data_IF_429034451571
#
_entry.id   IF_429034451571
#
_cell.length_a   1.000
_cell.length_b   1.000
_cell.length_c   1.000
_cell.angle_alpha   90.00
_cell.angle_beta   90.00
_cell.angle_gamma   90.00
#
_symmetry.space_group_name_H-M   'P 1'
#
loop_
_entity.id
_entity.type
_entity.pdbx_description
1 polymer ?
#
# COMPACT_ATOMS: atom_id res chain seq x y z
N UNK A 1 -1.18 -31.49 -58.73
CA UNK A 1 -1.88 -30.90 -58.09
C UNK A 1 -0.85 -30.35 -56.79
N UNK A 2 -0.18 -28.93 -56.43
CA UNK A 2 0.72 -29.33 -55.44
C UNK A 2 0.41 -27.11 -55.10
N UNK A 3 -0.28 -27.49 -53.83
CA UNK A 3 -0.14 -26.08 -53.85
C UNK A 3 0.55 -25.33 -52.81
N UNK A 4 1.55 -24.77 -53.03
CA UNK A 4 3.01 -24.46 -52.45
C UNK A 4 2.10 -22.63 -52.38
N UNK A 5 1.53 -22.78 -51.13
CA UNK A 5 1.47 -21.77 -50.29
C UNK A 5 3.44 -20.47 -50.36
N UNK A 6 2.77 -19.50 -51.48
CA UNK A 6 4.10 -18.31 -51.36
C UNK A 6 3.89 -17.61 -49.86
N UNK A 7 4.28 -18.11 -49.41
CA UNK A 7 5.18 -17.45 -48.14
C UNK A 7 5.73 -16.16 -48.64
N UNK A 8 4.72 -14.84 -48.44
CA UNK A 8 5.45 -13.54 -49.03
C UNK A 8 6.36 -12.73 -48.10
N UNK A 9 8.04 -13.55 -48.25
CA UNK A 9 8.66 -12.29 -46.98
C UNK A 9 8.78 -11.44 -47.89
N UNK A 10 8.14 -10.06 -47.53
CA UNK A 10 8.72 -9.01 -48.02
C UNK A 10 10.00 -8.59 -47.36
N UNK A 11 10.84 -8.61 -48.39
CA UNK A 11 12.04 -8.07 -48.28
C UNK A 11 12.54 -6.40 -48.34
N UNK A 12 12.74 -6.13 -47.34
CA UNK A 12 13.15 -4.31 -47.79
C UNK A 12 14.34 -4.18 -47.91
N UNK A 13 14.41 -4.15 -49.72
CA UNK A 13 15.36 -3.32 -50.12
C UNK A 13 15.09 -1.99 -50.36
N UNK A 14 15.89 -1.47 -48.85
CA UNK A 14 16.48 -0.08 -48.70
C UNK A 14 17.18 0.36 -47.61
N UNK A 15 18.48 0.26 -47.48
CA UNK A 15 19.53 0.94 -46.50
C UNK A 15 18.80 2.51 -45.63
N UNK A 16 17.52 2.29 -45.75
CA UNK A 16 17.10 3.93 -45.28
C UNK A 16 16.03 3.36 -44.12
N UNK A 17 16.07 2.59 -43.73
CA UNK A 17 14.92 2.25 -42.63
C UNK A 17 15.67 1.84 -41.69
N UNK A 18 16.91 2.34 -40.96
CA UNK A 18 17.29 2.03 -39.53
C UNK A 18 16.73 1.71 -38.18
N UNK A 19 15.17 1.40 -38.33
CA UNK A 19 14.66 1.51 -37.14
C UNK A 19 14.92 -0.23 -36.36
N UNK A 20 15.23 0.11 -35.19
CA UNK A 20 14.75 -1.33 -34.67
C UNK A 20 13.83 -2.00 -34.80
N UNK A 21 13.29 -2.96 -34.86
CA UNK A 21 12.19 -3.48 -34.61
C UNK A 21 11.54 -3.82 -33.37
N UNK A 22 10.52 -3.23 -32.74
CA UNK A 22 9.84 -3.34 -31.78
C UNK A 22 9.91 -4.58 -31.13
N UNK A 23 10.59 -5.21 -29.70
CA UNK A 23 10.20 -6.15 -29.36
C UNK A 23 9.22 -6.71 -28.79
N UNK A 24 8.21 -7.28 -29.44
CA UNK A 24 6.43 -7.73 -29.13
C UNK A 24 6.37 -8.85 -27.66
N UNK A 25 7.45 -9.38 -27.48
CA UNK A 25 6.82 -10.34 -26.56
C UNK A 25 7.75 -9.43 -25.16
N UNK A 26 8.64 -8.81 -25.16
CA UNK A 26 8.78 -7.66 -23.93
C UNK A 26 7.64 -6.56 -23.96
N UNK A 27 7.13 -6.32 -24.39
CA UNK A 27 5.95 -5.43 -24.55
C UNK A 27 5.10 -5.88 -23.81
N UNK A 28 4.27 -7.30 -24.31
CA UNK A 28 3.20 -8.16 -24.01
C UNK A 28 3.87 -8.26 -22.10
N UNK A 29 4.89 -9.28 -22.52
CA UNK A 29 5.22 -9.17 -21.00
C UNK A 29 5.20 -8.40 -20.27
N UNK A 30 5.60 -6.81 -20.13
CA UNK A 30 5.51 -5.72 -19.59
C UNK A 30 4.41 -5.16 -19.06
N UNK A 31 3.75 -5.38 -20.08
CA UNK A 31 1.90 -4.92 -20.17
C UNK A 31 1.51 -6.02 -18.82
N UNK A 32 1.87 -7.37 -19.08
CA UNK A 32 1.09 -8.25 -18.26
C UNK A 32 1.62 -8.23 -16.88
N UNK A 33 2.92 -7.67 -16.47
CA UNK A 33 3.39 -7.36 -15.19
C UNK A 33 3.18 -6.20 -14.44
N UNK A 34 2.47 -5.01 -15.42
CA UNK A 34 2.28 -3.98 -14.49
C UNK A 34 0.54 -4.45 -14.44
N UNK A 35 -0.46 -4.61 -15.39
CA UNK A 35 -1.14 -5.28 -14.58
C UNK A 35 -1.60 -6.01 -13.47
N UNK A 36 -0.54 -7.13 -13.17
CA UNK A 36 -0.91 -7.88 -12.40
C UNK A 36 0.08 -7.03 -10.49
N UNK A 37 0.54 -6.45 -11.10
CA UNK A 37 1.40 -5.56 -9.90
C UNK A 37 0.13 -3.96 -9.46
N UNK A 38 -1.12 -3.98 -10.54
CA UNK A 38 -1.94 -3.42 -10.18
C UNK A 38 -2.61 -4.16 -9.69
N UNK A 39 -3.39 -5.17 -9.89
CA UNK A 39 -4.43 -6.32 -8.94
C UNK A 39 -3.63 -6.33 -7.41
N UNK A 40 -2.62 -6.38 -7.14
CA UNK A 40 -1.82 -6.36 -6.02
C UNK A 40 -1.45 -5.27 -4.75
N UNK A 41 -1.86 -4.08 -5.96
CA UNK A 41 -2.04 -2.88 -5.75
C UNK A 41 -3.53 -2.41 -5.20
N UNK A 42 -4.28 -2.61 -6.00
CA UNK A 42 -5.99 -2.51 -5.58
C UNK A 42 -6.46 -3.36 -4.54
N UNK A 43 -5.67 -4.37 -3.98
CA UNK A 43 -5.73 -5.09 -2.91
C UNK A 43 -5.26 -4.85 -1.59
N UNK A 44 -3.95 -4.28 -1.64
CA UNK A 44 -3.53 -3.24 -0.75
C UNK A 44 -3.74 -2.26 -0.21
N UNK A 45 -4.67 -1.23 -1.21
CA UNK A 45 -4.88 0.17 -1.45
C UNK A 45 -6.58 -0.17 -0.56
N UNK A 46 -7.65 -1.34 -1.42
CA UNK A 46 -8.45 -1.32 -0.64
C UNK A 46 -8.33 -1.80 1.04
N UNK A 47 -7.77 -2.12 1.55
CA UNK A 47 -7.51 -2.70 2.53
C UNK A 47 -6.42 -1.50 3.69
N UNK A 48 -5.61 -1.04 2.79
CA UNK A 48 -4.87 -0.01 3.96
C UNK A 48 -5.38 1.53 3.47
N UNK A 49 -6.20 1.97 2.32
CA UNK A 49 -5.93 3.17 1.73
C UNK A 49 -4.86 4.51 1.71
N UNK A 50 -3.90 3.87 1.86
CA UNK A 50 -2.62 3.84 1.58
C UNK A 50 -1.91 4.69 0.22
N UNK A 51 -1.46 6.10 0.15
CA UNK A 51 -1.44 6.51 -0.75
C UNK A 51 -2.30 6.77 -2.44
N UNK A 52 -3.45 7.18 -1.58
CA UNK A 52 -4.54 7.36 -3.19
C UNK A 52 -4.07 8.06 -4.19
N UNK A 53 -3.11 9.01 -4.10
CA UNK A 53 -2.46 9.33 -5.46
C UNK A 53 -1.50 9.10 -5.92
N UNK A 54 -0.98 8.07 -5.78
CA UNK A 54 -0.10 7.45 -6.53
C UNK A 54 -0.59 5.73 -6.97
N UNK A 55 -1.52 5.24 -5.80
CA UNK A 55 -2.43 4.14 -6.78
C UNK A 55 -3.23 4.74 -7.72
N UNK A 56 -4.03 6.17 -7.77
CA UNK A 56 -4.86 6.61 -8.93
C UNK A 56 -3.71 7.01 -10.51
N UNK A 57 -1.95 7.49 -9.99
CA UNK A 57 -1.06 7.36 -10.86
C UNK A 57 -0.70 6.50 -11.38
N UNK A 58 -0.75 4.86 -10.86
CA UNK A 58 -0.60 3.95 -11.16
C UNK A 58 -1.91 2.96 -11.98
N UNK A 59 -3.10 3.72 -11.32
CA UNK A 59 -4.46 3.09 -12.26
C UNK A 59 -4.59 3.39 -13.44
N UNK A 60 -3.94 4.83 -13.56
CA UNK A 60 -4.37 6.00 -14.78
C UNK A 60 -3.24 5.37 -16.10
N UNK A 61 -1.62 4.92 -15.31
CA UNK A 61 -0.76 4.80 -16.34
C UNK A 61 -0.92 3.04 -16.91
N UNK A 62 -1.52 2.29 -16.13
CA UNK A 62 -1.95 1.20 -16.61
C UNK A 62 -3.23 1.13 -17.51
N UNK A 63 -4.34 2.02 -17.40
CA UNK A 63 -5.16 1.98 -18.19
C UNK A 63 -5.08 2.64 -19.59
N UNK A 64 -3.92 3.34 -19.37
CA UNK A 64 -3.32 4.10 -20.80
C UNK A 64 -2.30 3.26 -21.42
N UNK A 65 -1.42 2.44 -20.70
CA UNK A 65 -0.80 1.54 -21.88
C UNK A 65 -1.60 0.21 -22.12
N UNK A 66 -2.55 -0.35 -21.55
CA UNK A 66 -3.73 -0.96 -22.08
C UNK A 66 -4.25 -0.71 -23.44
N UNK A 67 -4.65 0.44 -23.13
CA UNK A 67 -5.42 1.40 -24.42
C UNK A 67 -4.71 1.57 -25.36
N UNK A 68 -3.62 1.88 -25.46
CA UNK A 68 -2.46 2.40 -26.18
C UNK A 68 -2.01 0.89 -27.04
N UNK A 69 -1.84 0.07 -26.16
CA UNK A 69 -1.32 -1.35 -26.66
C UNK A 69 -2.31 -1.75 -27.96
N UNK A 70 -3.67 -1.60 -27.39
CA UNK A 70 -4.51 -2.23 -28.13
C UNK A 70 -4.86 -1.33 -29.83
N UNK A 71 -4.84 -0.22 -29.02
CA UNK A 71 -4.57 0.82 -30.83
C UNK A 71 -3.67 0.49 -31.49
N UNK A 72 -2.77 0.37 -30.62
CA UNK A 72 -1.48 -0.02 -31.28
C UNK A 72 -1.68 -0.94 -32.39
N UNK A 73 -2.02 -2.55 -32.03
CA UNK A 73 -2.40 -3.42 -32.76
C UNK A 73 -3.70 -3.43 -33.84
N UNK A 74 -4.28 -1.94 -33.52
CA UNK A 74 -5.55 -2.61 -34.63
C UNK A 74 -4.61 -1.40 -35.69
N UNK A 75 -4.43 -0.53 -35.85
CA UNK A 75 -3.69 0.11 -36.22
C UNK A 75 -2.28 0.00 -37.04
N UNK A 76 -1.72 -0.67 -36.53
CA UNK A 76 -0.30 -2.20 -37.19
C UNK A 76 -1.18 -2.84 -38.57
N UNK A 77 -2.38 -3.65 -38.08
CA UNK A 77 -3.15 -4.81 -38.26
C UNK A 77 -3.64 -3.59 -39.75
N UNK A 78 -4.49 -2.56 -39.58
CA UNK A 78 -5.00 -1.92 -40.72
C UNK A 78 -4.18 -1.17 -41.65
N UNK A 79 -3.21 -1.12 -41.18
CA UNK A 79 -1.68 -0.36 -42.05
C UNK A 79 -1.33 -1.72 -42.91
N UNK A 80 -1.54 -2.85 -42.19
CA UNK A 80 -1.07 -3.89 -43.14
C UNK A 80 -1.09 -4.49 -44.48
N UNK A 81 -3.05 -4.30 -44.00
CA UNK A 81 -4.12 -4.63 -44.51
C UNK A 81 -3.85 -3.66 -45.87
N UNK A 82 -3.88 -2.45 -45.64
CA UNK A 82 -3.89 -1.11 -46.13
C UNK A 82 -2.63 -1.23 -47.56
N UNK A 83 -1.53 -0.95 -46.77
CA UNK A 83 -0.21 -1.39 -47.58
C UNK A 83 -0.49 -2.98 -48.23
N UNK A 84 -0.56 -4.02 -47.74
CA UNK A 84 -0.49 -5.18 -48.86
C UNK A 84 -1.72 -5.32 -49.87
N UNK A 85 -2.89 -4.29 -50.21
CA UNK A 85 -3.63 -4.24 -50.88
C UNK A 85 -3.65 -3.41 -51.87
N UNK A 86 -2.62 -2.16 -51.66
CA UNK A 86 -2.75 -1.40 -52.49
C UNK A 86 -1.17 -1.77 -53.18
N UNK A 87 -0.46 -2.60 -52.50
CA UNK A 87 0.99 -3.02 -53.15
C UNK A 87 0.46 -4.29 -54.46
N UNK A 88 -0.56 -4.85 -54.09
CA UNK A 88 -1.47 -5.57 -54.82
C UNK A 88 -1.72 -5.18 -55.88
N UNK A 89 -2.16 -4.10 -55.82
CA UNK A 89 -2.92 -3.22 -57.25
C UNK A 89 -2.04 -2.43 -57.71
N UNK A 90 -1.23 -2.18 -57.63
CA UNK A 90 0.54 -1.62 -58.03
C UNK A 90 1.09 -2.61 -59.14
N UNK A 91 1.24 -4.01 -58.33
CA UNK A 91 1.49 -4.89 -58.62
C UNK A 91 0.50 -5.86 -60.09
N UNK A 92 -0.42 -5.24 -59.85
CA UNK A 92 -1.23 -5.90 -61.13
C UNK A 92 -1.20 -5.01 -62.02
N UNK A 93 -1.08 -3.60 -61.75
CA UNK A 93 -1.08 -2.96 -62.88
C UNK A 93 0.61 -3.03 -63.19
N UNK A 94 1.79 -3.20 -62.74
CA UNK A 94 2.98 -3.27 -63.70
C UNK A 94 3.05 -4.70 -64.23
N UNK A 95 1.84 -5.44 -64.66
CA UNK A 95 1.85 -6.44 -65.86
C UNK A 95 2.18 -6.26 -66.41
N UNK A 96 2.93 -6.82 -67.82
CA UNK A 96 3.39 -6.82 -69.11
C UNK A 96 2.12 -6.99 -69.88
N UNK A 97 1.20 -7.58 -69.56
CA UNK A 97 -0.39 -7.33 -69.93
C UNK A 97 -1.30 -6.53 -69.60
N UNK A 98 -0.99 -5.26 -68.78
CA UNK A 98 -1.71 -4.62 -67.88
C UNK A 98 -2.32 -3.66 -69.28
N UNK A 99 -3.56 -3.07 -69.01
CA UNK A 99 -3.60 -2.28 -69.90
C UNK A 99 -3.36 -0.86 -69.83
N UNK A 100 -2.30 0.25 -70.48
CA UNK A 100 -1.84 1.85 -70.30
C UNK A 100 -2.82 2.10 -69.18
N UNK A 101 -2.41 2.52 -67.99
CA UNK A 101 -3.08 3.26 -66.76
C UNK A 101 -3.27 4.85 -67.30
N UNK A 102 -4.36 5.24 -67.78
CA UNK A 102 -4.90 6.59 -68.10
C UNK A 102 -3.93 7.58 -67.15
N UNK A 103 -4.24 9.24 -67.17
CA UNK A 103 -3.39 10.01 -66.11
C UNK A 103 -4.42 10.17 -65.13
N UNK A 104 -5.63 9.82 -64.99
CA UNK A 104 -6.82 9.63 -64.08
C UNK A 104 -6.85 9.01 -62.78
N UNK A 105 -6.19 7.41 -63.40
CA UNK A 105 -6.39 6.18 -62.66
C UNK A 105 -4.41 6.66 -61.60
N UNK A 106 -3.57 7.57 -62.32
CA UNK A 106 -2.29 7.20 -61.63
C UNK A 106 -2.57 8.50 -60.82
N UNK A 107 -3.04 9.40 -61.24
CA UNK A 107 -3.80 10.37 -60.04
C UNK A 107 -4.60 9.97 -58.92
N UNK A 108 -5.09 9.50 -59.13
CA UNK A 108 -6.28 8.59 -57.81
C UNK A 108 -5.36 7.94 -57.25
N UNK A 109 -4.31 6.70 -57.90
CA UNK A 109 -3.46 6.00 -56.71
C UNK A 109 -2.34 6.86 -56.11
N UNK A 110 -1.72 7.98 -56.73
CA UNK A 110 -1.11 9.07 -56.12
C UNK A 110 -1.86 9.52 -54.57
N UNK A 111 -3.36 10.24 -54.87
CA UNK A 111 -4.32 10.78 -53.89
C UNK A 111 -4.04 9.07 -52.69
N UNK A 112 -4.46 8.15 -53.10
CA UNK A 112 -4.27 6.73 -52.27
C UNK A 112 -3.20 6.73 -51.67
N UNK A 113 -2.11 6.45 -52.11
CA UNK A 113 -0.86 6.60 -51.55
C UNK A 113 -0.54 7.67 -50.30
N UNK A 114 -0.76 8.65 -51.00
CA UNK A 114 -0.97 10.17 -50.08
C UNK A 114 -1.89 9.76 -48.68
N UNK A 115 -2.57 9.29 -49.04
CA UNK A 115 -3.70 9.43 -47.90
C UNK A 115 -3.36 8.13 -46.98
N UNK A 116 -2.92 6.92 -47.32
CA UNK A 116 -1.89 6.19 -46.77
C UNK A 116 -0.88 6.39 -45.93
N UNK A 117 0.21 7.92 -46.07
CA UNK A 117 1.14 8.36 -45.67
C UNK A 117 0.51 8.92 -44.46
N UNK A 118 -0.22 9.56 -44.92
CA UNK A 118 -0.80 10.87 -43.90
C UNK A 118 -1.49 10.24 -42.47
N UNK A 119 -2.46 9.06 -42.84
CA UNK A 119 -2.41 8.13 -41.78
C UNK A 119 -1.38 7.21 -40.76
N UNK A 120 -0.57 6.90 -41.61
CA UNK A 120 0.43 6.29 -40.64
C UNK A 120 1.19 7.32 -40.23
N UNK A 121 1.46 8.54 -40.71
CA UNK A 121 1.83 9.48 -40.07
C UNK A 121 1.26 10.44 -38.88
N UNK A 122 -0.43 9.90 -38.97
CA UNK A 122 -0.84 10.50 -37.31
C UNK A 122 -0.94 9.52 -36.37
N UNK A 123 -1.05 8.09 -37.40
CA UNK A 123 -0.89 7.12 -35.99
C UNK A 123 0.28 7.46 -35.04
N UNK A 124 1.32 6.87 -36.27
CA UNK A 124 2.97 7.92 -35.41
C UNK A 124 2.96 8.83 -34.54
N UNK A 125 2.37 9.85 -34.68
CA UNK A 125 2.14 11.10 -33.61
C UNK A 125 1.66 11.00 -32.54
N UNK A 126 0.40 10.26 -33.07
CA UNK A 126 -0.41 9.49 -31.69
C UNK A 126 0.54 8.62 -30.84
N UNK A 127 0.97 7.53 -30.92
CA UNK A 127 1.82 6.67 -30.50
C UNK A 127 2.67 7.47 -30.25
N UNK A 128 3.48 8.70 -30.16
CA UNK A 128 4.65 9.48 -29.93
C UNK A 128 4.04 10.31 -28.51
N UNK A 129 2.66 10.60 -28.85
CA UNK A 129 2.25 11.83 -27.75
C UNK A 129 1.51 10.59 -26.47
N UNK A 130 0.95 9.28 -26.80
CA UNK A 130 0.96 8.13 -25.78
C UNK A 130 2.45 7.91 -25.02
N UNK A 131 3.64 7.21 -25.54
CA UNK A 131 4.91 7.24 -25.01
C UNK A 131 5.48 8.33 -24.63
N UNK A 132 5.48 9.45 -24.44
CA UNK A 132 5.12 10.76 -23.51
C UNK A 132 4.79 10.67 -22.31
N UNK A 133 3.49 10.52 -22.89
CA UNK A 133 2.60 10.60 -21.19
C UNK A 133 2.98 9.17 -20.61
N UNK A 134 3.00 8.19 -20.80
CA UNK A 134 3.62 6.80 -20.64
C UNK A 134 5.36 7.55 -19.53
N UNK A 135 5.86 8.10 -20.73
CA UNK A 135 7.55 8.31 -19.88
C UNK A 135 7.58 9.31 -18.80
N UNK A 136 6.58 9.78 -18.52
CA UNK A 136 6.52 11.11 -17.00
C UNK A 136 5.69 10.30 -16.13
N UNK A 137 5.03 9.47 -16.06
CA UNK A 137 4.45 8.97 -15.46
C UNK A 137 4.70 8.40 -13.81
N UNK A 138 5.96 8.09 -13.72
CA UNK A 138 6.22 7.60 -12.55
C UNK A 138 7.83 8.10 -12.28
N UNK A 139 7.77 9.26 -11.26
CA UNK A 139 9.18 9.25 -10.97
C UNK A 139 9.59 8.24 -10.00
N UNK A 140 10.82 7.81 -10.05
CA UNK A 140 11.77 6.55 -9.49
C UNK A 140 11.91 7.22 -8.30
N UNK A 141 12.53 8.58 -7.94
CA UNK A 141 12.74 9.02 -6.56
C UNK A 141 11.76 9.35 -5.71
N UNK A 142 10.77 9.84 -6.37
CA UNK A 142 8.99 9.66 -5.42
C UNK A 142 8.81 8.84 -4.73
N UNK A 143 8.79 7.53 -5.56
CA UNK A 143 8.60 6.51 -5.17
C UNK A 143 9.68 5.84 -4.26
N UNK A 144 10.19 6.10 -4.67
CA UNK A 144 11.70 5.40 -3.92
C UNK A 144 11.46 6.24 -1.81
N UNK A 145 11.36 7.62 -1.91
CA UNK A 145 10.78 8.72 -0.97
C UNK A 145 9.84 8.20 -0.32
N UNK A 146 8.69 7.49 -1.04
CA UNK A 146 7.55 6.68 -0.67
C UNK A 146 7.52 5.48 0.07
N UNK A 147 8.49 4.80 -0.74
CA UNK A 147 9.07 3.32 0.26
C UNK A 147 9.65 3.52 1.70
N UNK A 148 10.31 4.16 1.45
CA UNK A 148 11.33 4.90 2.95
C UNK A 148 10.13 5.52 4.15
N UNK A 149 9.69 6.39 3.65
CA UNK A 149 7.85 6.62 4.47
C UNK A 149 7.45 5.90 5.25
N UNK A 150 7.50 4.64 4.32
CA UNK A 150 6.48 3.73 4.64
C UNK A 150 7.20 2.47 5.46
N UNK A 151 8.65 2.59 5.32
CA UNK A 151 9.52 1.56 6.36
C UNK A 151 9.32 2.32 7.67
N UNK A 152 9.53 3.47 7.54
CA UNK A 152 9.88 4.55 8.72
C UNK A 152 8.41 4.25 9.76
N UNK A 153 7.16 4.53 8.63
CA UNK A 153 5.79 4.77 9.54
C UNK A 153 6.11 3.23 9.90
N UNK A 154 6.35 1.86 9.70
CA UNK A 154 6.36 0.83 10.24
C UNK A 154 6.98 0.11 11.54
N UNK A 155 8.08 1.12 11.36
CA UNK A 155 9.29 1.11 12.74
C UNK A 155 8.51 1.77 13.67
N UNK A 156 7.99 2.66 13.28
CA UNK A 156 7.44 3.95 14.36
C UNK A 156 5.97 3.33 15.36
N UNK A 157 5.17 2.26 14.20
CA UNK A 157 4.19 1.84 14.23
C UNK A 157 4.56 0.63 15.82
N UNK A 158 5.30 -0.10 15.20
CA UNK A 158 6.20 -1.02 16.00
C UNK A 158 6.68 -0.90 17.63
N UNK A 159 7.50 0.38 17.54
CA UNK A 159 7.67 0.97 18.90
C UNK A 159 6.43 1.51 19.54
N UNK A 160 5.49 1.86 19.03
CA UNK A 160 4.78 2.45 19.76
C UNK A 160 3.50 1.52 20.45
N UNK A 161 3.78 0.17 19.91
CA UNK A 161 2.97 -1.19 20.01
C UNK A 161 3.84 -1.82 21.24
N UNK A 162 5.15 -1.77 21.41
CA UNK A 162 6.02 -1.84 22.54
C UNK A 162 6.07 -1.34 23.14
N UNK A 163 5.96 -0.28 23.43
CA UNK A 163 5.79 1.18 24.25
C UNK A 163 4.23 0.64 25.13
N UNK A 164 3.34 0.54 24.36
CA UNK A 164 1.78 0.22 24.69
C UNK A 164 2.03 -1.17 25.61
N UNK A 165 2.75 -2.03 25.21
CA UNK A 165 2.84 -3.76 25.79
C UNK A 165 2.87 -3.33 27.32
N UNK A 166 4.60 -2.38 27.35
CA UNK A 166 5.23 -2.46 28.59
C UNK A 166 4.57 -1.05 29.19
N UNK A 167 3.92 -0.58 29.38
CA UNK A 167 2.74 0.51 29.92
C UNK A 167 1.69 -0.32 30.35
N UNK A 168 1.10 -1.10 29.79
CA UNK A 168 0.00 -2.05 30.03
C UNK A 168 0.34 -3.05 31.07
N UNK A 169 1.71 -3.87 30.74
CA UNK A 169 2.59 -4.70 32.20
C UNK A 169 2.36 -3.93 32.86
N UNK A 170 3.44 -2.49 32.84
CA UNK A 170 3.58 -1.89 34.58
C UNK A 170 2.32 -1.80 34.87
N UNK A 171 1.35 -1.21 34.35
CA UNK A 171 -0.41 -0.41 34.94
C UNK A 171 -1.01 -1.78 35.42
N UNK A 172 -0.81 -3.13 34.85
CA UNK A 172 -1.30 -4.20 35.42
C UNK A 172 -0.76 -4.85 37.10
N UNK A 173 0.67 -4.80 36.98
CA UNK A 173 1.99 -5.04 38.14
C UNK A 173 1.22 -3.88 38.90
N UNK A 174 1.25 -2.50 39.02
CA UNK A 174 0.87 -1.35 39.77
C UNK A 174 -0.48 -1.76 40.49
N UNK A 175 -1.57 -1.93 39.58
CA UNK A 175 -3.07 -2.07 40.50
C UNK A 175 -3.08 -3.83 40.68
N UNK A 176 -1.77 -4.66 40.81
CA UNK A 176 -1.66 -5.98 41.08
C UNK A 176 -1.54 -5.54 42.52
N UNK A 177 -0.41 -4.74 42.85
CA UNK A 177 0.52 -4.51 44.04
C UNK A 177 -0.69 -3.51 45.00
N UNK A 178 -1.50 -3.03 44.29
CA UNK A 178 -2.37 -2.49 44.81
C UNK A 178 -3.57 -3.03 46.04
N UNK A 179 -4.23 -3.68 44.91
CA UNK A 179 -4.84 -4.98 44.86
C UNK A 179 -4.77 -5.57 46.34
N UNK A 180 -3.39 -6.26 46.10
CA UNK A 180 -3.08 -7.68 47.70
C UNK A 180 -2.86 -6.28 48.71
N UNK A 181 -2.34 -5.23 48.65
CA UNK A 181 -2.58 -4.49 49.81
C UNK A 181 -3.48 -4.16 50.55
N UNK A 182 -4.37 -4.12 49.63
CA UNK A 182 -5.86 -3.65 49.92
C UNK A 182 -6.79 -4.69 50.72
N UNK A 183 -6.37 -5.82 49.60
CA UNK A 183 -7.13 -7.58 50.41
C UNK A 183 -6.60 -7.47 51.84
N UNK A 184 -5.12 -7.62 51.96
CA UNK A 184 -4.66 -7.82 53.13
C UNK A 184 -5.10 -6.34 54.44
N UNK A 185 -5.15 -5.36 53.62
CA UNK A 185 -6.09 -4.21 54.61
C UNK A 185 -7.33 -4.61 55.42
N UNK A 186 -8.16 -5.35 54.27
CA UNK A 186 -9.71 -5.74 54.36
C UNK A 186 -9.95 -6.99 55.51
N UNK A 187 -8.71 -7.89 54.79
CA UNK A 187 -8.77 -9.32 56.05
C UNK A 187 -8.40 -9.10 57.43
N UNK A 188 -8.07 -7.86 57.76
CA UNK A 188 -7.57 -7.61 59.17
C UNK A 188 -8.46 -6.56 59.97
N UNK A 189 -9.67 -5.96 59.00
CA UNK A 189 -10.63 -5.49 59.35
C UNK A 189 -10.51 -3.81 59.43
N UNK A 190 -9.32 -3.61 58.92
CA UNK A 190 -9.00 -2.96 58.69
C UNK A 190 -10.06 -1.60 58.36
N UNK A 191 -10.99 -2.14 57.60
CA UNK A 191 -12.13 -1.84 56.81
C UNK A 191 -13.30 -0.56 57.99
N UNK A 192 -13.35 -0.46 59.19
CA UNK A 192 -13.36 0.21 59.88
C UNK A 192 -12.36 1.18 60.42
N UNK A 193 -10.90 1.15 60.92
CA UNK A 193 -10.22 2.18 61.25
C UNK A 193 -9.34 2.92 60.49
N UNK A 194 -9.73 2.64 58.76
CA UNK A 194 -8.43 2.91 58.11
C UNK A 194 -9.02 3.47 56.87
N UNK A 195 -10.68 3.51 56.68
CA UNK A 195 -11.32 4.30 55.94
C UNK A 195 -11.03 5.62 55.58
N UNK A 196 -11.25 6.47 56.69
CA UNK A 196 -10.81 7.60 56.76
C UNK A 196 -9.61 8.15 57.68
N UNK A 197 -8.80 7.62 58.31
CA UNK A 197 -7.55 7.51 59.37
C UNK A 197 -6.61 6.78 57.78
N UNK A 198 -5.22 7.89 58.37
CA UNK A 198 -4.58 7.56 57.44
C UNK A 198 -3.63 6.76 57.89
N UNK A 199 -3.12 5.98 56.55
CA UNK A 199 -2.37 4.76 56.88
C UNK A 199 -0.58 4.87 56.58
N UNK A 200 -0.01 4.69 58.19
CA UNK A 200 1.31 4.88 57.96
C UNK A 200 1.98 3.35 58.10
N UNK A 201 3.64 3.48 58.13
CA UNK A 201 4.28 2.38 58.61
C UNK A 201 4.02 2.11 60.16
N UNK A 202 3.61 2.79 60.84
CA UNK A 202 3.72 2.11 62.19
C UNK A 202 2.02 1.72 62.39
N UNK A 203 1.19 2.22 61.62
CA UNK A 203 0.01 1.76 61.44
C UNK A 203 -0.27 -0.08 61.25
N UNK A 204 0.73 -0.24 60.10
CA UNK A 204 0.47 -1.35 59.45
C UNK A 204 1.13 -2.40 60.36
N UNK A 205 2.37 -1.79 61.41
CA UNK A 205 2.95 -2.76 61.97
C UNK A 205 2.13 -3.03 63.08
N UNK A 206 1.24 -2.24 63.73
CA UNK A 206 0.10 -2.19 64.80
C UNK A 206 -1.19 -3.10 64.58
N UNK A 207 -1.35 -3.69 63.03
CA UNK A 207 -2.29 -4.75 63.12
C UNK A 207 -2.28 -6.41 63.21
N UNK A 208 -0.85 -6.21 63.33
CA UNK A 208 -0.14 -7.75 63.61
C UNK A 208 -0.10 -8.61 62.21
N UNK A 209 -0.23 -8.00 60.90
CA UNK A 209 0.24 -8.21 59.55
C UNK A 209 1.41 -9.49 59.49
N UNK A 210 1.60 -10.73 58.95
CA UNK A 210 2.15 -11.56 58.74
C UNK A 210 3.60 -10.46 57.96
N UNK A 211 4.53 -11.32 57.93
CA UNK A 211 5.80 -10.59 57.47
C UNK A 211 5.57 -10.45 55.86
N UNK A 212 5.01 -11.26 54.97
CA UNK A 212 4.79 -10.98 53.48
C UNK A 212 3.71 -10.31 53.38
N UNK A 213 2.56 -10.11 54.04
CA UNK A 213 1.55 -9.32 53.90
C UNK A 213 2.02 -7.85 54.23
N UNK A 214 2.56 -7.51 55.60
CA UNK A 214 3.70 -6.21 55.62
C UNK A 214 4.24 -5.65 54.71
N UNK A 215 5.42 -6.32 54.11
CA UNK A 215 6.00 -6.35 53.13
C UNK A 215 5.58 -5.70 51.48
N UNK A 216 3.92 -5.98 51.50
CA UNK A 216 3.26 -5.83 49.78
C UNK A 216 2.36 -4.49 50.57
N UNK A 217 2.10 -4.66 51.37
CA UNK A 217 1.50 -2.78 51.74
C UNK A 217 2.65 -1.74 51.96
N UNK A 218 4.02 -2.07 52.64
CA UNK A 218 4.83 -0.91 52.64
C UNK A 218 5.33 -0.85 51.01
N UNK A 219 4.95 -1.76 50.03
CA UNK A 219 5.38 -1.64 49.01
C UNK A 219 4.22 -0.79 48.27
N UNK A 220 2.98 -0.87 48.19
CA UNK A 220 1.89 -0.56 47.94
C UNK A 220 1.94 1.01 48.65
N UNK A 221 2.41 1.74 49.67
CA UNK A 221 2.33 2.75 50.26
C UNK A 221 3.83 3.95 49.73
N UNK A 222 4.68 3.20 49.54
CA UNK A 222 5.72 3.57 48.44
C UNK A 222 5.42 4.39 47.23
N UNK A 223 4.54 3.28 46.68
CA UNK A 223 4.09 3.44 45.30
C UNK A 223 3.18 4.39 44.99
N UNK A 224 2.45 4.72 46.28
CA UNK A 224 1.35 5.72 46.65
C UNK A 224 2.14 6.77 46.99
N UNK A 225 3.28 6.95 47.51
CA UNK A 225 4.10 8.22 47.85
C UNK A 225 4.64 8.51 46.32
N UNK A 226 5.13 7.72 45.58
CA UNK A 226 5.93 8.16 44.43
C UNK A 226 4.81 9.21 43.68
N UNK A 227 3.38 8.25 43.51
CA UNK A 227 2.88 8.95 42.61
C UNK A 227 2.12 10.70 43.27
N UNK A 228 2.43 10.49 44.42
CA UNK A 228 1.77 11.71 45.15
C UNK A 228 2.58 12.76 45.10
N UNK A 229 3.15 13.41 43.83
CA UNK A 229 4.14 14.67 43.49
C UNK A 229 3.92 16.11 44.19
N UNK A 230 2.09 15.96 44.69
CA UNK A 230 1.97 17.76 44.84
C UNK A 230 0.73 17.40 45.67
N UNK A 231 1.10 16.78 46.99
CA UNK A 231 -0.51 17.10 48.15
C UNK A 231 -0.07 16.53 49.67
N UNK A 232 -0.64 17.32 50.13
CA UNK A 232 -0.58 16.45 52.13
C UNK A 232 -1.99 15.58 52.11
N UNK A 233 -2.40 15.19 51.23
CA UNK A 233 -3.41 14.04 51.26
C UNK A 233 -2.67 12.95 51.99
N UNK A 234 -2.82 12.36 52.69
CA UNK A 234 -2.57 11.27 53.79
C UNK A 234 -3.01 10.02 52.60
N UNK A 235 -2.18 8.87 52.00
CA UNK A 235 -2.86 7.74 52.23
C UNK A 235 -3.27 6.94 53.48
N UNK A 236 -5.27 6.90 52.58
CA UNK A 236 -5.89 6.34 53.52
C UNK A 236 -6.43 4.83 52.03
N UNK A 237 -7.21 4.05 52.87
CA UNK A 237 -7.60 3.08 52.06
C UNK A 237 -8.95 3.57 50.75
N UNK A 238 -9.33 4.34 51.26
CA UNK A 238 -10.87 4.71 50.12
C UNK A 238 -9.44 5.48 48.85
N UNK A 239 -8.23 6.43 49.27
CA UNK A 239 -7.18 6.67 48.20
C UNK A 239 -6.30 5.66 47.47
N UNK A 240 -6.41 4.03 48.35
CA UNK A 240 -5.63 3.35 47.55
C UNK A 240 -6.69 3.04 46.55
N UNK A 241 -8.40 2.28 46.98
CA UNK A 241 -9.07 1.88 46.25
C UNK A 241 -9.23 2.82 45.11
N UNK A 242 -9.57 4.21 45.07
CA UNK A 242 -9.40 5.14 44.16
C UNK A 242 -8.76 4.68 43.10
N UNK A 243 -7.18 5.00 43.22
CA UNK A 243 -6.03 4.70 42.34
C UNK A 243 -6.29 3.18 41.88
N UNK A 244 -6.64 2.42 42.57
CA UNK A 244 -6.74 0.78 42.03
C UNK A 244 -7.85 1.10 40.71
N UNK A 245 -8.68 1.27 41.01
CA UNK A 245 -9.91 1.70 40.47
C UNK A 245 -9.67 2.61 38.93
N UNK A 246 -8.77 3.86 39.03
CA UNK A 246 -8.08 4.78 37.96
C UNK A 246 -6.89 3.67 37.23
N UNK A 247 -6.12 2.98 37.80
CA UNK A 247 -5.47 2.41 37.09
C UNK A 247 -6.47 0.98 36.01
N UNK A 248 -7.68 0.05 36.70
CA UNK A 248 -8.22 -0.35 35.64
C UNK A 248 -9.12 0.42 34.91
N UNK A 249 -8.82 1.15 34.58
CA UNK A 249 -9.60 2.46 33.41
C UNK A 249 -9.06 2.67 32.71
N UNK A 250 -7.68 3.22 33.05
CA UNK A 250 -6.59 3.07 32.12
C UNK A 250 -6.50 1.97 31.34
N UNK A 251 -6.32 0.44 32.47
CA UNK A 251 -5.61 -0.52 31.76
C UNK A 251 -6.64 -1.05 30.14
N UNK A 252 -8.26 -0.65 31.10
CA UNK A 252 -9.38 -0.86 29.73
C UNK A 252 -9.19 -0.25 28.79
N UNK A 253 -9.14 1.23 29.01
CA UNK A 253 -9.15 1.73 27.50
C UNK A 253 -7.70 1.75 27.08
N UNK A 254 -6.28 1.69 27.57
CA UNK A 254 -5.22 0.87 26.72
C UNK A 254 -5.82 -0.50 26.44
N UNK A 255 -6.26 -1.16 26.76
CA UNK A 255 -6.39 -2.89 26.42
C UNK A 255 -7.40 -2.59 24.50
N UNK A 256 -8.65 -1.82 24.67
CA UNK A 256 -9.57 -1.19 24.10
C UNK A 256 -8.65 -0.32 22.24
N UNK A 257 -7.87 0.27 23.32
CA UNK A 257 -6.69 0.88 22.17
C UNK A 257 -5.69 -0.16 21.00
N UNK A 258 -4.91 -1.47 21.95
CA UNK A 258 -4.58 -2.49 21.27
C UNK A 258 -5.07 -3.28 20.79
N UNK A 259 -6.11 -3.94 21.12
CA UNK A 259 -7.70 -4.31 20.37
C UNK A 259 -7.99 -3.69 19.34
N UNK A 260 -7.80 -2.44 18.74
CA UNK A 260 -7.80 -1.93 17.74
C UNK A 260 -7.04 -1.98 16.86
N UNK A 261 -5.55 -1.91 16.87
CA UNK A 261 -4.55 -1.92 16.62
C UNK A 261 -4.24 -2.72 16.34
N UNK A 262 -4.31 -4.20 16.94
CA UNK A 262 -4.48 -5.51 16.84
C UNK A 262 -4.91 -5.94 15.46
N UNK A 263 -6.56 -5.54 15.42
CA UNK A 263 -7.65 -5.87 14.65
C UNK A 263 -6.93 -5.09 12.96
N UNK A 264 -6.59 -3.91 13.55
CA UNK A 264 -5.94 -2.98 11.93
C UNK A 264 -4.78 -4.37 11.35
N UNK A 265 -3.80 -4.33 12.42
CA UNK A 265 -2.68 -5.32 12.09
C UNK A 265 -2.85 -6.52 11.39
N UNK A 266 -4.27 -7.42 12.30
CA UNK A 266 -4.47 -8.67 11.43
C UNK A 266 -4.72 -8.24 9.91
N UNK A 267 -5.39 -7.21 9.49
CA UNK A 267 -5.89 -6.86 8.23
C UNK A 267 -5.13 -6.70 7.74
N UNK A 268 -3.98 -5.80 7.78
CA UNK A 268 -2.38 -5.60 7.09
C UNK A 268 -1.78 -7.13 6.80
N UNK A 269 -1.83 -7.76 7.97
CA UNK A 269 -0.69 -8.91 7.65
C UNK A 269 -1.34 -10.25 6.91
N UNK A 270 -2.61 -10.07 6.47
CA UNK A 270 -3.76 -11.26 5.73
C UNK A 270 -3.43 -10.84 4.34
N UNK A 271 -3.55 -9.41 4.32
CA UNK A 271 -3.20 -8.98 2.76
C UNK A 271 -1.65 -9.20 1.72
N UNK A 272 -0.69 -9.42 2.84
CA UNK A 272 0.44 -9.43 2.61
C UNK A 272 0.76 -11.10 1.73
N UNK A 273 0.13 -12.24 2.64
CA UNK A 273 0.31 -13.25 2.43
C UNK A 273 -0.92 -14.38 1.72
#
# INVERSE_FOLDING_TARGET
MDNSTMKNTFTPNDTAFTGQVPDRDIMTRSLHLMRNSLIKADLLFAKTQYLPNLYEKLTRLNTLAVTEQHHLGEHAERLIIDIESKTALLRQYAQPSATPIDAEELEDINVQCQRLVNNATAIAQQLASALSGMAQGIDRQQTAEFGQSLQGDMANAGTRLDVLHTTLAKLNEERQVLSTAIDALESKGATSIAKDTLITADKVLSLGMQPPELAVIMLALEQMKATLEKGEAGINLIAMIKRRDGFRERINALSQQLAGMDKEKWRSHSALS
#
